data_IF_681191596203
#
_entry.id   IF_681191596203
#
_cell.length_a   1.000
_cell.length_b   1.000
_cell.length_c   1.000
_cell.angle_alpha   90.00
_cell.angle_beta   90.00
_cell.angle_gamma   90.00
#
_symmetry.space_group_name_H-M   'P 1'
#
loop_
_entity.id
_entity.type
_entity.pdbx_description
1 polymer ?
#
# COMPACT_ATOMS: atom_id res chain seq x y z
N UNK A 1 206.26 -93.73 -140.46
CA UNK A 1 206.49 -95.69 -141.36
C UNK A 1 205.48 -95.59 -142.40
N UNK A 2 206.35 -95.42 -143.73
CA UNK A 2 206.75 -96.08 -144.84
C UNK A 2 205.40 -95.79 -145.74
N UNK A 3 205.30 -95.75 -147.47
CA UNK A 3 206.75 -96.21 -148.35
C UNK A 3 205.80 -96.12 -149.52
N UNK A 4 207.23 -96.17 -150.14
CA UNK A 4 206.80 -95.64 -152.33
C UNK A 4 205.64 -95.68 -152.84
N UNK A 5 205.37 -95.18 -154.10
CA UNK A 5 206.39 -94.67 -155.38
C UNK A 5 206.13 -95.02 -156.52
N UNK A 6 206.68 -94.09 -157.74
CA UNK A 6 206.61 -94.37 -159.28
C UNK A 6 205.15 -94.64 -160.37
N UNK A 7 205.47 -94.62 -161.88
CA UNK A 7 206.27 -93.67 -162.57
C UNK A 7 205.31 -94.33 -163.91
N UNK A 8 205.62 -93.31 -164.83
CA UNK A 8 205.93 -92.94 -166.52
C UNK A 8 205.17 -93.21 -167.36
N UNK A 9 204.59 -92.42 -168.42
CA UNK A 9 204.88 -92.62 -170.17
C UNK A 9 203.32 -92.87 -171.03
N UNK A 10 203.45 -92.46 -172.27
CA UNK A 10 203.29 -91.86 -173.02
C UNK A 10 202.02 -91.62 -174.22
N UNK A 11 202.10 -90.62 -174.84
CA UNK A 11 201.47 -90.31 -176.23
C UNK A 11 199.57 -90.46 -176.84
N UNK A 12 199.09 -89.40 -177.26
CA UNK A 12 198.54 -89.51 -178.57
C UNK A 12 197.23 -89.49 -178.70
N UNK A 13 196.76 -88.38 -179.42
CA UNK A 13 195.23 -87.73 -180.05
C UNK A 13 193.99 -88.51 -179.80
N UNK A 14 192.87 -86.77 -179.77
CA UNK A 14 191.88 -87.17 -179.54
C UNK A 14 190.83 -86.78 -178.55
N UNK A 15 190.78 -85.54 -178.21
CA UNK A 15 189.81 -84.17 -178.59
C UNK A 15 188.40 -83.92 -178.24
N UNK A 16 188.18 -82.91 -176.90
CA UNK A 16 187.05 -82.30 -177.21
C UNK A 16 185.69 -82.36 -176.14
N UNK A 17 184.96 -83.54 -176.05
CA UNK A 17 183.94 -83.58 -175.95
C UNK A 17 183.52 -84.20 -173.83
N UNK A 18 184.71 -83.76 -173.51
CA UNK A 18 184.71 -84.59 -171.93
C UNK A 18 184.14 -82.86 -171.28
N UNK A 19 184.61 -81.55 -171.37
CA UNK A 19 184.73 -80.17 -170.49
C UNK A 19 183.13 -79.51 -170.58
N UNK A 20 182.30 -79.53 -171.61
CA UNK A 20 181.20 -78.69 -171.96
C UNK A 20 180.07 -79.45 -171.02
N UNK A 21 179.95 -80.49 -170.47
CA UNK A 21 178.42 -81.22 -170.02
C UNK A 21 178.77 -80.87 -168.74
N UNK A 22 180.07 -80.90 -167.56
CA UNK A 22 179.86 -80.30 -166.47
C UNK A 22 179.50 -78.93 -166.12
N UNK A 23 179.49 -78.11 -167.04
CA UNK A 23 179.49 -76.55 -166.81
C UNK A 23 177.78 -76.25 -166.71
N UNK A 24 177.06 -77.03 -167.59
CA UNK A 24 175.67 -76.59 -167.77
C UNK A 24 174.85 -77.56 -166.74
N UNK A 25 175.26 -78.38 -166.20
CA UNK A 25 174.29 -79.02 -164.70
C UNK A 25 174.49 -78.42 -163.23
N UNK A 26 175.43 -77.33 -163.22
CA UNK A 26 175.83 -76.59 -162.42
C UNK A 26 175.06 -75.63 -162.39
N UNK A 27 174.75 -75.14 -163.67
CA UNK A 27 173.89 -73.95 -164.09
C UNK A 27 172.30 -74.07 -163.52
N UNK A 28 171.90 -75.51 -164.28
CA UNK A 28 170.45 -75.50 -163.87
C UNK A 28 169.86 -75.64 -162.64
N UNK A 29 171.08 -76.19 -161.71
CA UNK A 29 170.51 -76.50 -160.02
C UNK A 29 170.37 -74.82 -159.58
N UNK A 30 171.27 -73.83 -160.12
CA UNK A 30 170.89 -72.79 -159.31
C UNK A 30 169.69 -72.01 -159.61
N UNK A 31 169.04 -71.98 -161.19
CA UNK A 31 167.72 -71.15 -161.21
C UNK A 31 166.74 -71.87 -161.07
N UNK A 32 167.09 -73.21 -160.44
CA UNK A 32 165.24 -73.75 -159.61
C UNK A 32 165.49 -73.75 -158.69
N UNK A 33 166.55 -73.23 -157.88
CA UNK A 33 166.48 -72.93 -156.02
C UNK A 33 165.75 -71.08 -156.42
N UNK A 34 166.22 -70.49 -157.08
CA UNK A 34 165.29 -68.99 -157.08
C UNK A 34 164.13 -69.00 -157.53
N UNK A 35 163.57 -69.61 -158.19
CA UNK A 35 162.05 -69.88 -158.54
C UNK A 35 161.09 -70.34 -157.68
N UNK A 36 161.82 -70.99 -156.92
CA UNK A 36 161.54 -71.97 -155.31
C UNK A 36 161.07 -70.77 -154.15
N UNK A 37 161.87 -70.04 -154.32
CA UNK A 37 161.89 -68.49 -153.33
C UNK A 37 160.70 -67.87 -153.25
N UNK A 38 160.89 -67.23 -154.77
CA UNK A 38 159.44 -66.27 -155.07
C UNK A 38 158.33 -66.85 -155.13
N UNK A 39 157.94 -67.87 -155.59
CA UNK A 39 156.44 -68.33 -155.02
C UNK A 39 156.16 -68.80 -153.74
N UNK A 40 157.56 -68.59 -152.82
CA UNK A 40 157.30 -68.72 -151.10
C UNK A 40 156.37 -67.31 -150.94
N UNK A 41 157.39 -65.75 -151.14
CA UNK A 41 156.83 -64.54 -150.88
C UNK A 41 155.37 -64.30 -151.76
N UNK A 42 155.17 -64.65 -152.70
CA UNK A 42 153.70 -64.29 -153.17
C UNK A 42 152.81 -64.88 -152.17
N UNK A 43 153.13 -65.94 -151.85
CA UNK A 43 151.90 -66.99 -151.00
C UNK A 43 151.90 -65.86 -149.71
N UNK A 44 153.10 -65.54 -149.02
CA UNK A 44 152.61 -64.77 -147.40
C UNK A 44 151.76 -63.48 -148.11
N UNK A 45 151.54 -62.76 -149.11
CA UNK A 45 151.76 -61.43 -149.69
C UNK A 45 149.84 -61.50 -150.06
N UNK A 46 149.61 -62.77 -150.24
CA UNK A 46 148.22 -62.74 -150.48
C UNK A 46 147.11 -63.24 -149.66
N UNK A 47 148.11 -63.61 -148.10
CA UNK A 47 147.23 -64.04 -146.90
C UNK A 47 147.07 -62.67 -146.04
N UNK A 48 148.00 -61.66 -146.03
CA UNK A 48 148.22 -60.35 -145.78
C UNK A 48 147.17 -59.70 -146.15
N UNK A 49 146.12 -59.47 -147.32
CA UNK A 49 145.22 -58.94 -147.74
C UNK A 49 144.18 -59.45 -146.86
N UNK A 50 143.95 -60.87 -146.85
CA UNK A 50 142.71 -61.28 -146.34
C UNK A 50 142.51 -60.47 -145.10
N UNK A 51 143.38 -60.90 -144.23
CA UNK A 51 143.50 -60.40 -142.74
C UNK A 51 142.63 -58.79 -142.19
N UNK A 52 143.51 -57.92 -143.44
CA UNK A 52 143.33 -56.14 -143.41
C UNK A 52 141.56 -56.29 -143.86
N UNK A 53 140.99 -57.24 -145.26
CA UNK A 53 139.97 -57.10 -145.25
C UNK A 53 138.73 -57.68 -144.25
N UNK A 54 139.11 -58.80 -143.59
CA UNK A 54 138.40 -58.97 -142.16
C UNK A 54 138.20 -58.37 -141.36
N UNK A 55 139.82 -57.77 -140.92
CA UNK A 55 139.49 -56.49 -140.03
C UNK A 55 138.77 -55.22 -140.21
N UNK A 56 138.38 -54.66 -141.02
CA UNK A 56 137.74 -53.67 -142.12
C UNK A 56 136.34 -53.94 -141.44
N UNK A 57 135.90 -55.15 -141.99
CA UNK A 57 134.39 -55.78 -142.26
C UNK A 57 134.04 -55.87 -140.37
N UNK A 58 135.07 -56.39 -139.66
CA UNK A 58 134.77 -55.94 -137.99
C UNK A 58 134.71 -54.85 -137.56
N UNK A 59 135.60 -53.94 -138.03
CA UNK A 59 134.87 -52.42 -137.83
C UNK A 59 133.84 -51.81 -138.17
N UNK A 60 133.51 -51.97 -139.74
CA UNK A 60 132.34 -51.72 -140.00
C UNK A 60 131.19 -52.02 -139.03
N UNK A 61 130.80 -53.16 -138.70
CA UNK A 61 130.37 -54.39 -137.72
C UNK A 61 130.12 -53.24 -136.40
N UNK A 62 131.24 -53.38 -135.86
CA UNK A 62 131.43 -52.30 -134.40
C UNK A 62 130.34 -51.36 -135.05
N UNK A 63 131.03 -50.45 -135.84
CA UNK A 63 130.09 -48.99 -135.65
C UNK A 63 128.69 -49.17 -136.62
N UNK A 64 128.09 -50.47 -136.79
CA UNK A 64 126.52 -50.21 -137.23
C UNK A 64 126.12 -50.62 -135.87
N UNK A 65 126.95 -51.46 -135.27
CA UNK A 65 126.08 -51.86 -133.23
C UNK A 65 126.43 -50.51 -132.40
N UNK A 66 127.17 -49.39 -132.49
CA UNK A 66 127.46 -48.83 -131.92
C UNK A 66 126.00 -47.08 -132.00
N UNK A 67 125.73 -47.33 -133.52
CA UNK A 67 124.92 -46.25 -134.05
C UNK A 67 123.55 -46.64 -133.27
N UNK A 68 123.10 -48.04 -133.90
CA UNK A 68 122.00 -48.83 -132.96
C UNK A 68 121.98 -48.20 -131.72
N UNK A 69 123.21 -48.60 -130.58
CA UNK A 69 122.96 -48.17 -129.38
C UNK A 69 122.81 -47.03 -128.72
N UNK A 70 123.42 -46.09 -130.07
CA UNK A 70 122.86 -44.57 -129.85
C UNK A 70 121.51 -43.99 -130.15
N UNK A 71 121.12 -45.16 -130.98
CA UNK A 71 119.58 -44.90 -131.19
C UNK A 71 118.58 -45.52 -130.21
N UNK A 72 118.88 -46.63 -129.83
CA UNK A 72 118.46 -47.20 -128.38
C UNK A 72 118.90 -46.55 -127.13
N UNK A 73 119.76 -45.39 -127.24
CA UNK A 73 119.60 -44.70 -126.14
C UNK A 73 119.13 -43.35 -126.46
N UNK A 74 118.70 -42.86 -127.36
CA UNK A 74 117.96 -42.02 -127.64
C UNK A 74 116.58 -41.99 -127.94
N UNK A 75 116.12 -42.89 -127.77
CA UNK A 75 114.66 -43.84 -127.66
C UNK A 75 114.17 -43.43 -126.45
N UNK A 76 115.40 -44.20 -125.62
CA UNK A 76 115.47 -44.61 -123.96
C UNK A 76 115.63 -43.02 -123.42
N UNK A 77 115.88 -42.50 -123.43
CA UNK A 77 116.15 -40.90 -123.46
C UNK A 77 114.58 -40.30 -123.62
N UNK A 78 113.81 -40.04 -124.78
CA UNK A 78 113.03 -39.50 -125.08
C UNK A 78 111.57 -40.15 -124.23
N UNK A 79 111.91 -41.61 -123.78
CA UNK A 79 110.87 -42.39 -123.15
C UNK A 79 110.68 -41.74 -121.88
N UNK A 80 111.93 -41.38 -121.41
CA UNK A 80 112.41 -41.18 -120.25
C UNK A 80 112.40 -39.71 -119.75
N UNK A 81 112.13 -39.04 -120.57
CA UNK A 81 111.82 -37.12 -120.88
C UNK A 81 110.05 -37.19 -120.87
N UNK A 82 109.39 -38.47 -121.48
CA UNK A 82 108.21 -38.44 -121.58
C UNK A 82 107.29 -38.51 -120.02
N UNK A 83 108.41 -39.48 -119.54
CA UNK A 83 107.98 -39.91 -118.23
C UNK A 83 108.35 -38.73 -117.10
N UNK A 84 109.19 -37.89 -117.15
CA UNK A 84 109.41 -36.44 -116.11
C UNK A 84 108.18 -35.56 -116.70
N UNK A 85 108.10 -35.40 -117.95
CA UNK A 85 106.96 -34.65 -117.89
C UNK A 85 105.64 -34.91 -117.73
N UNK A 86 105.04 -36.44 -117.59
CA UNK A 86 104.19 -36.80 -116.93
C UNK A 86 104.26 -36.70 -115.69
N UNK A 87 105.17 -37.00 -115.19
CA UNK A 87 105.80 -36.82 -113.05
C UNK A 87 105.22 -35.37 -113.19
N UNK A 88 105.87 -34.42 -113.32
CA UNK A 88 105.74 -33.17 -113.51
C UNK A 88 104.62 -32.63 -114.01
N UNK A 89 103.31 -32.93 -114.17
CA UNK A 89 102.25 -32.43 -114.68
C UNK A 89 101.08 -33.05 -113.28
N UNK A 90 101.74 -35.06 -113.23
CA UNK A 90 101.16 -34.75 -111.52
C UNK A 90 101.46 -34.12 -110.67
N UNK A 91 103.15 -34.04 -110.63
CA UNK A 91 103.42 -33.16 -108.87
C UNK A 91 101.96 -31.47 -109.51
N UNK A 92 101.85 -30.91 -110.04
CA UNK A 92 101.64 -29.67 -110.54
C UNK A 92 99.87 -30.15 -110.15
N UNK A 93 99.30 -31.33 -110.54
CA UNK A 93 98.39 -31.44 -110.67
C UNK A 93 97.48 -31.76 -108.87
N UNK A 94 98.51 -32.59 -108.24
CA UNK A 94 98.00 -32.78 -106.83
C UNK A 94 98.49 -31.73 -106.17
N UNK A 95 98.99 -30.49 -106.33
CA UNK A 95 99.54 -29.88 -105.82
C UNK A 95 98.72 -28.63 -105.83
N UNK A 96 98.06 -28.26 -106.95
CA UNK A 96 96.69 -27.17 -107.57
C UNK A 96 95.53 -28.33 -106.14
N UNK A 97 95.77 -29.79 -106.59
CA UNK A 97 94.40 -30.51 -105.95
C UNK A 97 95.23 -29.89 -103.59
N UNK A 98 96.08 -30.25 -103.69
CA UNK A 98 96.52 -29.98 -102.04
C UNK A 98 96.14 -28.55 -101.70
N UNK A 99 96.06 -27.20 -102.61
CA UNK A 99 95.89 -26.17 -102.13
C UNK A 99 94.60 -25.66 -102.44
N UNK A 100 93.67 -26.57 -103.34
CA UNK A 100 92.33 -26.57 -102.91
C UNK A 100 91.88 -27.19 -101.37
N UNK A 101 92.40 -28.55 -101.58
CA UNK A 101 92.48 -29.06 -99.91
C UNK A 101 92.22 -28.26 -98.86
N UNK A 102 93.84 -27.17 -98.87
CA UNK A 102 94.05 -26.91 -97.41
C UNK A 102 93.05 -25.42 -97.75
N UNK A 103 92.55 -24.78 -98.79
CA UNK A 103 91.64 -23.66 -98.73
C UNK A 103 90.23 -24.53 -98.20
N UNK A 104 89.37 -25.60 -98.74
CA UNK A 104 88.48 -26.24 -97.97
C UNK A 104 88.70 -26.36 -96.36
N UNK A 105 89.93 -26.59 -95.89
CA UNK A 105 90.16 -27.40 -94.82
C UNK A 105 90.16 -25.87 -93.75
N UNK A 106 90.44 -25.01 -94.45
CA UNK A 106 90.47 -23.22 -93.69
C UNK A 106 89.14 -22.76 -93.25
N UNK A 107 88.26 -23.27 -94.29
CA UNK A 107 86.78 -22.65 -94.44
C UNK A 107 86.22 -23.32 -93.30
N UNK A 108 86.37 -24.93 -93.32
CA UNK A 108 86.07 -25.69 -91.91
C UNK A 108 86.23 -25.44 -91.17
N UNK A 109 87.43 -25.08 -90.71
CA UNK A 109 88.22 -24.80 -89.42
C UNK A 109 87.60 -23.35 -88.70
N UNK A 110 87.71 -22.19 -89.47
CA UNK A 110 86.62 -21.22 -89.29
C UNK A 110 85.40 -21.37 -89.10
N UNK A 111 84.87 -22.34 -90.19
CA UNK A 111 83.07 -22.88 -89.73
C UNK A 111 82.97 -23.60 -88.69
N UNK A 112 83.97 -24.61 -87.57
CA UNK A 112 84.02 -24.95 -86.92
C UNK A 112 84.14 -23.84 -85.42
N UNK A 113 85.27 -22.87 -85.64
CA UNK A 113 84.66 -21.44 -84.79
C UNK A 113 83.86 -21.15 -84.59
N UNK A 114 83.20 -20.91 -85.71
CA UNK A 114 81.86 -20.12 -85.67
C UNK A 114 80.95 -21.23 -84.65
N UNK A 115 80.97 -22.04 -85.28
CA UNK A 115 79.47 -23.27 -84.70
C UNK A 115 80.07 -23.02 -83.44
N UNK A 116 81.48 -23.14 -82.68
CA UNK A 116 81.83 -23.35 -81.40
C UNK A 116 81.19 -22.12 -80.62
N UNK A 117 81.53 -20.39 -81.23
CA UNK A 117 81.08 -19.51 -80.43
C UNK A 117 79.89 -19.45 -80.36
N UNK A 118 78.99 -20.18 -81.43
CA UNK A 118 77.53 -20.02 -81.41
C UNK A 118 76.75 -21.21 -80.09
N UNK A 119 77.57 -22.08 -80.10
CA UNK A 119 77.19 -23.30 -79.29
C UNK A 119 77.75 -22.48 -78.02
N UNK A 120 78.62 -22.00 -78.10
CA UNK A 120 78.89 -21.36 -76.37
C UNK A 120 77.90 -20.07 -75.86
N UNK A 121 77.39 -19.49 -76.97
CA UNK A 121 76.76 -18.63 -76.65
C UNK A 121 75.35 -18.96 -76.45
N UNK A 122 75.03 -20.19 -77.03
CA UNK A 122 73.34 -20.32 -77.03
C UNK A 122 73.56 -21.44 -75.28
N UNK A 123 74.85 -22.16 -74.62
CA UNK A 123 75.07 -23.03 -73.67
C UNK A 123 74.81 -21.78 -72.25
N UNK A 124 75.52 -20.29 -72.32
CA UNK A 124 75.04 -19.35 -71.72
C UNK A 124 73.98 -18.77 -71.56
N UNK A 125 72.85 -18.73 -73.11
CA UNK A 125 71.56 -18.36 -72.85
C UNK A 125 70.91 -19.53 -71.90
N UNK A 126 71.17 -20.75 -72.42
CA UNK A 126 70.25 -21.83 -71.96
C UNK A 126 70.12 -21.35 -70.37
N UNK A 127 72.01 -21.18 -70.01
CA UNK A 127 71.67 -21.53 -68.36
C UNK A 127 71.08 -20.28 -67.56
N UNK A 128 71.35 -18.81 -68.55
CA UNK A 128 70.69 -17.83 -68.14
C UNK A 128 68.77 -18.12 -68.17
N UNK A 129 68.69 -18.84 -68.32
CA UNK A 129 67.16 -18.99 -69.16
C UNK A 129 66.64 -20.35 -67.79
N UNK A 130 67.13 -21.12 -67.84
CA UNK A 130 67.00 -21.99 -66.42
C UNK A 130 67.63 -21.42 -65.04
N UNK A 131 68.54 -20.47 -64.75
CA UNK A 131 68.16 -19.42 -63.83
C UNK A 131 67.21 -18.62 -62.82
N UNK A 132 66.54 -18.15 -64.77
CA UNK A 132 65.15 -17.31 -64.33
C UNK A 132 64.18 -18.33 -64.45
N UNK A 133 64.14 -19.20 -64.88
CA UNK A 133 63.10 -20.47 -64.30
C UNK A 133 62.99 -20.64 -63.17
N UNK A 134 64.43 -21.42 -62.37
CA UNK A 134 64.41 -21.33 -61.43
C UNK A 134 64.15 -20.15 -59.99
N UNK A 135 64.17 -19.45 -60.13
CA UNK A 135 64.26 -18.12 -59.32
C UNK A 135 62.82 -17.73 -59.34
N UNK A 136 62.13 -17.48 -60.55
CA UNK A 136 60.49 -17.84 -60.95
C UNK A 136 59.88 -18.82 -60.33
N UNK A 137 60.05 -20.07 -60.17
CA UNK A 137 59.78 -21.02 -59.04
C UNK A 137 59.78 -20.98 -58.05
N UNK A 138 60.73 -20.31 -57.21
CA UNK A 138 61.03 -19.76 -55.68
C UNK A 138 59.95 -19.06 -56.04
N UNK A 139 59.75 -17.55 -56.56
CA UNK A 139 58.90 -16.58 -56.30
C UNK A 139 57.50 -17.27 -56.87
N UNK A 140 57.42 -18.10 -57.17
CA UNK A 140 56.13 -18.80 -57.50
C UNK A 140 55.87 -19.73 -56.01
N UNK A 141 56.79 -20.55 -55.94
CA UNK A 141 56.28 -20.98 -54.58
C UNK A 141 55.98 -20.63 -52.39
N UNK A 142 56.96 -19.25 -52.91
CA UNK A 142 56.92 -18.42 -52.01
C UNK A 142 55.49 -17.27 -52.20
N UNK A 143 55.10 -17.17 -53.34
CA UNK A 143 53.75 -16.17 -53.23
C UNK A 143 52.48 -17.54 -53.09
N UNK A 144 52.75 -18.74 -53.22
CA UNK A 144 51.24 -19.80 -52.97
C UNK A 144 51.30 -19.57 -51.76
N UNK A 145 52.74 -19.77 -51.08
CA UNK A 145 52.23 -20.00 -49.04
C UNK A 145 51.95 -19.02 -48.48
N UNK A 146 52.42 -17.32 -49.35
CA UNK A 146 51.88 -16.39 -48.42
C UNK A 146 50.42 -16.63 -48.85
N UNK A 147 49.96 -16.34 -49.85
CA UNK A 147 48.30 -16.89 -50.16
C UNK A 147 47.98 -17.69 -49.66
N UNK A 148 48.25 -19.15 -49.00
CA UNK A 148 47.54 -19.81 -48.18
C UNK A 148 47.66 -19.22 -46.82
N UNK A 149 49.09 -18.78 -46.40
CA UNK A 149 48.71 -17.62 -45.43
C UNK A 149 47.48 -16.67 -45.24
N UNK A 150 47.21 -16.19 -46.27
CA UNK A 150 46.48 -15.19 -46.40
C UNK A 150 44.97 -15.24 -46.29
N UNK A 151 44.98 -16.58 -46.71
CA UNK A 151 43.40 -17.63 -46.49
C UNK A 151 43.08 -17.68 -45.30
N UNK A 152 44.14 -18.70 -45.00
CA UNK A 152 44.23 -19.19 -43.19
C UNK A 152 43.75 -17.99 -42.32
N UNK A 153 44.32 -16.93 -42.27
CA UNK A 153 44.27 -15.67 -41.49
C UNK A 153 42.61 -14.66 -42.07
N UNK A 154 42.33 -14.81 -43.20
CA UNK A 154 41.16 -14.23 -43.65
C UNK A 154 39.87 -15.44 -42.85
N UNK A 155 40.39 -16.76 -42.54
CA UNK A 155 39.19 -18.04 -42.43
C UNK A 155 38.84 -17.51 -40.76
N UNK A 156 40.53 -17.51 -40.27
CA UNK A 156 40.22 -17.21 -38.34
C UNK A 156 39.51 -15.91 -38.23
N UNK A 157 39.44 -14.91 -39.25
CA UNK A 157 38.70 -13.51 -38.94
C UNK A 157 37.75 -13.66 -39.56
N UNK A 158 37.15 -14.50 -40.24
CA UNK A 158 35.76 -14.77 -40.87
C UNK A 158 34.78 -15.53 -39.17
N UNK A 159 35.58 -16.47 -38.77
CA UNK A 159 35.52 -16.98 -37.75
C UNK A 159 35.46 -16.20 -36.35
N UNK A 160 36.19 -15.55 -36.04
CA UNK A 160 35.87 -14.39 -35.35
C UNK A 160 34.52 -13.32 -35.37
N UNK A 161 34.91 -12.92 -36.14
CA UNK A 161 33.17 -12.10 -36.80
C UNK A 161 32.43 -12.71 -36.46
N UNK A 162 31.62 -14.11 -36.88
CA UNK A 162 30.67 -14.77 -36.69
C UNK A 162 30.18 -14.74 -35.33
N UNK A 163 31.35 -15.40 -34.04
CA UNK A 163 31.39 -15.27 -32.79
C UNK A 163 31.10 -14.01 -32.44
N UNK A 164 31.54 -13.00 -32.52
CA UNK A 164 31.63 -11.43 -32.51
C UNK A 164 29.75 -11.17 -33.12
N UNK A 165 29.30 -11.43 -33.75
CA UNK A 165 28.09 -11.29 -34.27
C UNK A 165 26.68 -11.97 -33.48
N UNK A 166 27.00 -12.87 -33.32
CA UNK A 166 26.32 -14.34 -32.56
C UNK A 166 26.12 -13.53 -30.92
N UNK A 167 27.49 -13.25 -30.13
CA UNK A 167 27.61 -12.38 -29.06
C UNK A 167 27.10 -11.28 -29.11
N UNK A 168 26.89 -10.36 -29.82
CA UNK A 168 26.36 -9.39 -30.13
C UNK A 168 24.76 -9.04 -30.16
N UNK A 169 24.62 -10.24 -30.82
CA UNK A 169 23.04 -10.68 -30.46
C UNK A 169 22.10 -11.36 -29.52
N UNK A 170 23.22 -12.21 -28.96
CA UNK A 170 22.59 -12.65 -27.77
C UNK A 170 22.58 -11.23 -26.50
N UNK A 171 23.79 -10.38 -26.15
CA UNK A 171 23.66 -9.31 -25.64
C UNK A 171 22.48 -8.47 -25.53
N UNK A 172 21.95 -8.38 -27.02
CA UNK A 172 20.71 -7.10 -27.41
C UNK A 172 19.43 -8.33 -27.45
N UNK A 173 19.31 -9.37 -27.17
CA UNK A 173 18.20 -10.10 -26.75
C UNK A 173 18.14 -10.03 -25.17
N UNK A 174 19.22 -10.06 -24.43
CA UNK A 174 19.00 -9.75 -22.80
C UNK A 174 18.55 -8.71 -22.76
N UNK A 175 19.52 -7.60 -23.18
CA UNK A 175 18.75 -6.40 -22.64
C UNK A 175 17.34 -6.42 -22.98
N UNK A 176 16.78 -6.68 -24.62
CA UNK A 176 15.44 -6.37 -24.91
C UNK A 176 14.78 -7.02 -23.42
N UNK A 177 15.02 -8.28 -23.39
CA UNK A 177 14.21 -9.23 -22.07
C UNK A 177 14.52 -8.24 -20.84
N UNK A 178 15.58 -7.46 -20.32
CA UNK A 178 15.78 -6.83 -19.17
C UNK A 178 14.59 -5.73 -19.26
N UNK A 179 14.86 -4.88 -20.51
CA UNK A 179 13.71 -3.87 -20.70
C UNK A 179 12.43 -4.06 -20.75
N UNK A 180 12.17 -5.45 -21.19
CA UNK A 180 10.50 -5.53 -20.88
C UNK A 180 10.56 -5.86 -19.54
N UNK A 181 10.72 -6.86 -18.98
CA UNK A 181 11.03 -6.75 -17.22
C UNK A 181 10.64 -5.35 -16.50
N UNK A 182 12.04 -4.50 -16.75
CA UNK A 182 11.80 -3.44 -16.38
C UNK A 182 10.47 -2.21 -16.37
N UNK A 183 9.88 -2.58 -17.71
CA UNK A 183 8.80 -1.77 -18.13
C UNK A 183 7.43 -2.49 -17.79
N UNK A 184 7.63 -3.73 -17.63
CA UNK A 184 6.22 -4.64 -16.59
C UNK A 184 6.23 -4.09 -15.24
N UNK A 185 7.41 -4.33 -14.35
CA UNK A 185 7.80 -3.82 -12.60
C UNK A 185 6.94 -2.10 -12.98
N UNK A 186 7.29 -1.58 -13.87
CA UNK A 186 7.15 0.28 -14.07
C UNK A 186 5.39 0.31 -14.41
N UNK A 187 5.16 -0.48 -14.86
CA UNK A 187 3.55 -0.55 -14.65
C UNK A 187 3.08 -1.22 -13.56
N UNK A 188 3.53 -2.33 -13.05
CA UNK A 188 2.47 -2.63 -11.88
C UNK A 188 2.64 -1.55 -10.50
N UNK A 189 4.01 -0.62 -10.75
CA UNK A 189 4.24 0.20 -9.71
C UNK A 189 3.43 1.14 -9.75
N UNK A 190 2.64 1.69 -11.05
CA UNK A 190 2.01 2.70 -11.26
C UNK A 190 0.50 2.09 -11.19
N UNK A 191 0.17 1.27 -11.14
CA UNK A 191 -1.16 0.82 -10.76
C UNK A 191 -1.41 0.52 -9.21
N UNK A 192 -0.41 0.74 -8.59
CA UNK A 192 0.04 0.44 -7.07
C UNK A 192 -0.57 1.65 -6.85
N UNK A 193 0.52 2.56 -7.10
CA UNK A 193 0.40 3.79 -7.22
C UNK A 193 -0.79 4.68 -7.15
N UNK A 194 -1.50 4.35 -8.45
CA UNK A 194 -3.13 4.70 -8.60
C UNK A 194 -3.82 4.08 -7.41
N UNK A 195 -3.76 2.83 -6.57
CA UNK A 195 -4.46 2.39 -6.05
C UNK A 195 -4.43 2.48 -4.96
N UNK A 196 -3.53 3.13 -4.32
CA UNK A 196 -2.84 3.74 -3.08
C UNK A 196 -3.34 5.93 -2.69
N UNK A 197 -3.69 6.11 -4.24
CA UNK A 197 -4.28 7.33 -4.02
C UNK A 197 -5.56 7.29 -3.84
N UNK A 198 -6.53 6.48 -4.75
CA UNK A 198 -7.95 6.24 -4.72
C UNK A 198 -8.16 5.63 -2.80
N UNK A 199 -7.47 5.02 -2.22
CA UNK A 199 -7.25 4.48 -0.80
C UNK A 199 -7.56 5.75 0.10
N UNK A 200 -6.27 6.80 -0.04
CA UNK A 200 -5.96 8.18 0.26
C UNK A 200 -7.22 9.12 -0.02
N UNK A 201 -7.49 9.25 -1.31
CA UNK A 201 -9.02 10.03 -1.45
C UNK A 201 -10.11 9.49 -0.32
N UNK A 202 -10.05 7.78 -0.70
CA UNK A 202 -11.34 7.16 0.37
C UNK A 202 -11.34 7.84 1.59
N UNK A 203 -10.22 7.42 1.90
CA UNK A 203 -9.23 7.77 3.61
C UNK A 203 -9.96 9.23 4.33
N UNK A 204 -10.00 10.10 2.92
CA UNK A 204 -10.17 11.73 3.20
C UNK A 204 -11.42 11.67 3.57
N UNK A 205 -12.17 11.39 2.49
CA UNK A 205 -14.13 11.39 2.49
C UNK A 205 -14.26 10.89 3.79
N UNK A 206 -13.56 9.50 4.56
CA UNK A 206 -13.95 8.97 5.21
C UNK A 206 -13.86 9.57 7.07
N UNK A 207 -12.66 10.11 6.73
CA UNK A 207 -12.30 11.31 7.88
C UNK A 207 -13.42 12.38 8.03
N UNK A 208 -13.16 13.41 6.80
CA UNK A 208 -14.60 14.51 6.77
C UNK A 208 -16.18 13.56 7.00
N UNK A 209 -16.67 12.90 6.99
CA UNK A 209 -17.35 12.36 7.44
C UNK A 209 -17.43 12.00 8.99
N UNK A 210 -16.32 11.37 9.26
CA UNK A 210 -16.24 11.05 10.89
C UNK A 210 -15.90 12.63 11.72
N UNK A 211 -15.23 13.39 11.32
CA UNK A 211 -15.57 14.94 11.89
C UNK A 211 -16.89 15.42 11.82
N UNK A 212 -17.45 15.41 11.11
CA UNK A 212 -18.68 16.18 11.09
C UNK A 212 -19.80 15.30 11.80
N UNK A 213 -20.17 13.87 12.00
CA UNK A 213 -20.65 13.05 13.08
C UNK A 213 -20.18 13.35 14.43
N UNK A 214 -18.55 13.78 14.94
CA UNK A 214 -18.60 14.04 16.11
C UNK A 214 -19.06 15.49 16.08
N UNK A 215 -18.83 16.50 15.64
CA UNK A 215 -19.64 17.77 15.06
C UNK A 215 -20.76 17.69 15.81
N UNK A 216 -21.77 16.61 15.13
CA UNK A 216 -23.49 16.62 15.48
C UNK A 216 -23.15 15.69 16.59
N UNK A 217 -22.74 14.90 16.86
CA UNK A 217 -22.58 14.30 18.75
C UNK A 217 -22.17 15.54 19.73
N UNK A 218 -21.45 16.14 19.49
CA UNK A 218 -20.71 17.23 20.90
C UNK A 218 -22.03 18.38 20.14
N UNK A 219 -22.83 18.63 19.72
CA UNK A 219 -23.86 19.53 19.52
C UNK A 219 -25.30 19.01 20.05
N UNK A 220 -25.07 17.99 20.06
CA UNK A 220 -26.70 16.79 20.27
C UNK A 220 -26.15 17.22 22.31
N UNK A 221 -24.89 16.82 22.73
CA UNK A 221 -24.32 16.52 24.03
C UNK A 221 -24.59 17.97 24.18
N UNK A 222 -24.32 19.31 23.65
CA UNK A 222 -24.37 20.28 24.45
C UNK A 222 -25.71 20.42 24.93
N UNK A 223 -26.85 20.20 23.85
CA UNK A 223 -28.14 20.38 24.05
C UNK A 223 -28.84 19.32 25.12
N UNK A 224 -28.42 18.70 25.25
CA UNK A 224 -28.99 17.56 26.35
C UNK A 224 -28.18 18.14 27.70
N UNK A 225 -27.12 18.71 27.72
CA UNK A 225 -26.46 19.27 29.05
C UNK A 225 -27.10 20.96 29.54
N UNK A 226 -27.72 21.34 28.35
CA UNK A 226 -28.79 22.58 28.65
C UNK A 226 -30.20 21.78 29.25
N UNK A 227 -30.63 21.14 28.39
CA UNK A 227 -31.49 20.50 28.92
C UNK A 227 -31.40 19.98 30.48
N UNK A 228 -30.25 19.24 30.70
CA UNK A 228 -29.99 18.91 32.00
C UNK A 228 -30.22 20.03 32.76
N UNK A 229 -29.32 21.32 33.07
CA UNK A 229 -29.11 22.45 33.00
C UNK A 229 -31.28 23.14 33.83
N UNK A 230 -31.63 22.93 32.95
CA UNK A 230 -33.19 23.56 33.09
C UNK A 230 -34.36 22.32 33.69
N UNK A 231 -34.04 20.78 33.84
CA UNK A 231 -34.73 20.26 34.89
C UNK A 231 -33.94 20.44 36.07
N UNK A 232 -32.39 20.55 36.34
CA UNK A 232 -31.98 20.89 37.66
C UNK A 232 -32.81 22.43 38.31
N UNK A 233 -32.96 23.32 37.61
CA UNK A 233 -33.35 24.68 37.60
C UNK A 233 -34.96 24.40 37.90
N UNK A 234 -35.86 23.85 37.32
CA UNK A 234 -37.26 23.06 37.64
C UNK A 234 -37.31 22.96 39.01
N UNK A 235 -36.94 21.37 39.15
CA UNK A 235 -36.24 20.59 40.43
C UNK A 235 -36.26 22.05 41.49
N UNK A 236 -35.27 22.66 41.63
CA UNK A 236 -35.21 23.91 42.98
C UNK A 236 -35.98 24.54 43.38
N UNK A 237 -36.81 24.69 41.76
CA UNK A 237 -37.93 25.60 41.70
C UNK A 237 -39.13 25.16 42.51
N UNK A 238 -39.47 23.76 42.34
CA UNK A 238 -40.48 22.82 42.59
C UNK A 238 -40.06 22.66 44.14
N UNK A 239 -38.86 22.28 44.47
CA UNK A 239 -38.76 22.06 45.59
C UNK A 239 -38.78 22.66 46.80
N UNK A 240 -38.47 24.91 46.33
CA UNK A 240 -39.31 25.31 46.89
C UNK A 240 -40.38 26.03 47.04
N UNK A 241 -41.40 25.38 46.03
CA UNK A 241 -42.45 25.66 46.35
C UNK A 241 -43.32 24.64 46.87
N UNK A 242 -42.78 23.40 47.12
CA UNK A 242 -43.26 22.38 48.22
C UNK A 242 -42.86 22.71 49.50
N UNK A 243 -41.75 23.69 49.89
CA UNK A 243 -41.60 24.36 51.28
C UNK A 243 -42.64 25.27 52.12
N UNK A 244 -42.71 26.12 50.79
CA UNK A 244 -43.88 26.94 50.46
C UNK A 244 -45.18 26.62 51.27
N UNK A 245 -45.67 25.62 50.38
CA UNK A 245 -46.68 24.48 50.74
C UNK A 245 -47.30 24.21 51.90
N UNK A 246 -45.94 23.56 51.94
CA UNK A 246 -45.47 22.81 53.62
C UNK A 246 -45.24 23.66 54.47
N UNK A 247 -45.00 25.27 54.70
CA UNK A 247 -45.60 26.07 55.02
C UNK A 247 -46.58 26.92 55.63
N UNK A 248 -47.23 26.97 54.61
CA UNK A 248 -48.87 27.59 54.44
C UNK A 248 -49.99 26.15 55.28
N UNK A 249 -49.41 25.10 54.30
CA UNK A 249 -50.29 23.45 55.14
C UNK A 249 -49.97 23.81 56.84
N UNK A 250 -49.12 23.79 57.40
CA UNK A 250 -48.53 23.92 59.10
C UNK A 250 -49.42 25.39 59.92
N UNK A 251 -49.79 26.15 58.86
CA UNK A 251 -50.43 27.89 59.28
C UNK A 251 -52.07 27.17 58.94
N UNK A 252 -52.09 26.48 58.43
CA UNK A 252 -53.70 26.25 57.82
C UNK A 252 -54.09 24.92 59.31
N UNK A 253 -53.35 23.98 59.77
CA UNK A 253 -53.16 22.95 61.01
C UNK A 253 -53.26 23.90 61.74
N UNK A 254 -52.10 24.83 62.36
CA UNK A 254 -52.20 25.57 63.52
C UNK A 254 -54.02 26.46 63.61
N UNK A 255 -54.29 27.18 62.89
CA UNK A 255 -55.48 27.98 62.12
C UNK A 255 -56.39 26.77 62.90
N UNK A 256 -56.56 25.53 61.90
CA UNK A 256 -57.43 24.31 62.32
C UNK A 256 -57.79 24.48 63.70
N UNK A 257 -56.74 23.65 64.47
CA UNK A 257 -56.50 23.41 65.92
C UNK A 257 -57.18 25.36 67.32
N UNK A 258 -56.92 25.71 66.33
CA UNK A 258 -57.27 27.55 66.76
C UNK A 258 -59.07 27.71 66.90
N UNK A 259 -59.25 27.10 65.99
CA UNK A 259 -60.99 27.57 65.67
C UNK A 259 -60.95 26.20 66.41
N UNK A 260 -60.80 24.85 66.20
CA UNK A 260 -61.02 23.76 67.04
C UNK A 260 -61.59 24.10 68.93
N UNK A 261 -60.49 24.66 69.47
CA UNK A 261 -60.08 25.05 70.76
C UNK A 261 -61.40 26.10 70.99
N UNK A 262 -61.56 27.16 70.04
CA UNK A 262 -62.57 28.19 70.25
C UNK A 262 -63.91 27.63 70.06
N UNK A 263 -64.44 26.39 68.86
CA UNK A 263 -65.23 25.99 68.88
C UNK A 263 -65.40 25.23 70.79
N UNK A 264 -64.56 24.60 70.72
CA UNK A 264 -64.67 23.68 72.55
C UNK A 264 -65.24 24.79 73.58
N UNK A 265 -64.74 26.09 73.43
CA UNK A 265 -64.94 27.04 74.45
C UNK A 265 -66.52 27.25 74.41
N UNK A 266 -66.28 27.79 73.17
CA UNK A 266 -67.61 28.12 73.03
C UNK A 266 -69.06 27.13 73.37
N UNK A 267 -68.83 25.83 73.19
CA UNK A 267 -69.77 24.71 73.64
C UNK A 267 -69.41 24.51 74.86
N UNK A 268 -68.46 25.01 75.79
CA UNK A 268 -68.39 25.15 77.16
C UNK A 268 -69.03 25.98 77.71
N UNK A 269 -69.29 27.12 77.12
CA UNK A 269 -70.06 28.78 77.28
C UNK A 269 -71.74 28.33 76.93
N UNK A 270 -71.81 27.36 75.80
CA UNK A 270 -73.38 27.75 75.49
C UNK A 270 -74.07 26.46 76.57
N UNK A 271 -72.92 25.15 77.23
CA UNK A 271 -73.12 24.54 78.44
C UNK A 271 -73.53 25.52 79.52
N UNK A 272 -72.69 26.41 79.57
CA UNK A 272 -72.94 27.04 80.85
C UNK A 272 -74.20 28.12 81.04
N UNK A 273 -74.59 28.62 79.76
CA UNK A 273 -75.50 29.51 79.29
C UNK A 273 -76.94 28.55 79.45
N UNK A 274 -76.72 27.24 79.04
CA UNK A 274 -77.82 26.44 79.11
C UNK A 274 -78.29 25.93 80.78
N UNK A 275 -77.63 25.53 81.20
CA UNK A 275 -77.57 25.65 82.89
C UNK A 275 -78.08 26.30 83.19
N UNK A 276 -77.80 28.25 83.56
CA UNK A 276 -78.14 29.21 83.59
C UNK A 276 -79.56 29.53 83.73
N UNK A 277 -79.73 29.03 82.01
CA UNK A 277 -80.88 28.97 81.87
C UNK A 277 -82.12 28.65 82.54
N UNK A 278 -82.17 26.85 82.74
CA UNK A 278 -82.54 26.24 83.30
C UNK A 278 -82.64 26.41 84.63
N UNK A 279 -81.72 26.35 85.49
CA UNK A 279 -81.73 27.01 86.78
C UNK A 279 -82.69 28.24 87.03
N UNK A 280 -82.46 29.37 85.67
CA UNK A 280 -83.35 30.46 86.34
C UNK A 280 -85.04 30.33 85.84
N UNK A 281 -85.42 29.35 85.09
CA UNK A 281 -86.58 28.89 84.73
C UNK A 281 -86.79 28.06 85.92
N UNK A 282 -86.08 27.12 86.18
CA UNK A 282 -86.79 26.48 88.00
C UNK A 282 -87.12 27.46 88.65
N UNK A 283 -85.71 28.61 89.25
CA UNK A 283 -86.71 30.02 90.23
C UNK A 283 -88.15 30.54 89.73
N UNK A 284 -87.59 30.62 88.36
CA UNK A 284 -89.12 31.29 87.57
C UNK A 284 -90.50 31.06 88.21
N UNK A 285 -90.24 29.07 87.69
CA UNK A 285 -91.49 28.21 88.19
C UNK A 285 -91.60 28.10 89.91
N UNK A 286 -90.49 27.72 90.64
CA UNK A 286 -90.55 27.98 91.97
C UNK A 286 -91.63 29.18 92.58
N UNK A 287 -90.99 30.80 92.16
CA UNK A 287 -91.95 31.46 92.65
C UNK A 287 -92.84 31.90 91.92
N UNK A 288 -93.85 31.36 90.60
CA UNK A 288 -95.06 31.42 90.54
C UNK A 288 -95.60 30.16 91.08
N UNK A 289 -95.32 28.86 91.75
CA UNK A 289 -95.99 28.09 92.62
C UNK A 289 -96.26 28.39 93.72
N UNK A 290 -95.04 29.35 94.48
CA UNK A 290 -95.33 30.23 95.55
C UNK A 290 -96.02 31.44 95.48
N UNK A 291 -96.03 31.81 94.69
CA UNK A 291 -96.96 33.33 93.99
C UNK A 291 -98.49 32.61 93.61
N UNK A 292 -98.98 30.98 93.40
CA UNK A 292 -99.80 30.67 93.15
C UNK A 292 -100.63 30.38 94.58
N UNK A 293 -99.71 29.55 95.33
CA UNK A 293 -99.87 29.40 97.02
C UNK A 293 -100.37 30.38 97.84
N UNK A 294 -99.72 31.47 97.74
CA UNK A 294 -99.71 32.41 98.40
C UNK A 294 -101.27 33.43 98.28
N UNK A 295 -101.96 32.83 96.47
CA UNK A 295 -102.89 33.41 96.22
C UNK A 295 -104.13 32.75 96.60
N UNK A 296 -103.75 31.55 96.66
CA UNK A 296 -104.82 30.14 97.73
C UNK A 296 -105.16 31.11 99.01
N UNK A 297 -103.87 30.96 99.67
CA UNK A 297 -103.98 31.73 101.44
C UNK A 297 -104.32 32.70 101.49
N UNK A 298 -104.72 33.78 100.27
CA UNK A 298 -105.03 34.76 100.33
C UNK A 298 -106.56 35.13 100.47
N UNK A 299 -107.06 34.20 99.00
CA UNK A 299 -108.36 33.80 98.82
C UNK A 299 -109.05 33.45 100.05
N UNK A 300 -108.30 32.06 100.33
CA UNK A 300 -109.12 31.45 102.00
C UNK A 300 -109.51 32.20 103.12
N UNK A 301 -108.47 33.17 102.93
CA UNK A 301 -108.52 34.14 104.33
C UNK A 301 -109.73 34.87 104.16
N UNK A 302 -109.49 35.84 102.99
CA UNK A 302 -110.61 36.21 102.10
C UNK A 302 -112.28 36.45 103.04
N UNK A 303 -112.13 34.81 102.31
CA UNK A 303 -113.32 33.68 102.59
C UNK A 303 -113.92 33.85 103.96
N UNK A 304 -113.07 33.43 104.83
CA UNK A 304 -113.16 33.20 106.13
C UNK A 304 -113.05 34.69 107.01
N UNK A 305 -112.92 35.56 106.41
CA UNK A 305 -112.80 36.54 107.08
C UNK A 305 -114.74 37.01 106.41
N UNK A 306 -115.48 36.97 105.40
CA UNK A 306 -116.53 37.09 104.85
C UNK A 306 -117.37 36.04 106.30
N UNK A 307 -117.15 35.58 106.33
CA UNK A 307 -118.05 34.24 106.78
C UNK A 307 -118.16 34.78 108.31
N UNK A 308 -117.02 35.13 108.88
CA UNK A 308 -116.74 35.86 110.48
C UNK A 308 -117.62 37.32 110.69
N UNK A 309 -117.42 37.95 109.59
CA UNK A 309 -118.36 39.24 109.83
C UNK A 309 -119.76 39.06 109.53
N UNK A 310 -120.12 38.35 108.12
CA UNK A 310 -121.62 38.10 108.51
C UNK A 310 -122.16 37.28 109.52
N UNK A 311 -121.66 36.71 110.29
CA UNK A 311 -122.40 35.68 111.27
C UNK A 311 -122.18 36.73 112.11
N UNK A 312 -121.31 37.73 112.06
CA UNK A 312 -121.48 38.90 113.26
C UNK A 312 -122.19 40.04 113.49
N UNK A 313 -122.99 40.22 112.05
CA UNK A 313 -123.84 40.91 111.64
C UNK A 313 -125.14 40.22 112.01
N UNK A 314 -125.73 39.07 111.73
CA UNK A 314 -126.76 37.90 111.83
C UNK A 314 -127.40 38.67 113.55
N UNK A 315 -125.79 38.04 114.50
CA UNK A 315 -126.16 37.98 115.92
C UNK A 315 -126.30 38.84 116.32
N UNK A 316 -125.77 40.33 116.10
CA UNK A 316 -125.84 41.68 116.56
C UNK A 316 -127.64 41.81 116.24
N UNK A 317 -127.96 41.53 114.80
CA UNK A 317 -129.71 42.06 115.06
C UNK A 317 -130.47 41.16 115.90
N UNK A 318 -130.62 39.47 115.85
CA UNK A 318 -130.84 39.19 116.84
C UNK A 318 -130.78 39.33 118.47
N UNK A 319 -130.11 40.14 119.23
CA UNK A 319 -129.85 40.64 120.05
C UNK A 319 -130.64 41.77 120.07
N UNK A 320 -130.37 43.34 119.30
CA UNK A 320 -130.97 44.12 119.21
C UNK A 320 -132.61 43.83 119.47
N UNK A 321 -133.06 42.77 118.88
CA UNK A 321 -134.94 42.22 118.52
C UNK A 321 -135.05 41.86 119.67
N UNK A 322 -134.52 40.92 120.26
CA UNK A 322 -134.53 40.82 122.10
C UNK A 322 -134.44 41.66 123.05
N UNK A 323 -133.60 42.86 122.51
CA UNK A 323 -133.86 43.91 123.85
C UNK A 323 -134.96 45.07 123.17
N UNK A 324 -135.82 45.05 122.13
CA UNK A 324 -136.73 46.05 121.87
C UNK A 324 -138.37 45.38 122.36
N UNK A 325 -138.48 44.10 122.91
CA UNK A 325 -139.70 43.22 123.31
C UNK A 325 -139.44 43.49 124.55
N UNK A 326 -140.16 44.88 125.13
CA UNK A 326 -140.19 45.43 126.82
C UNK A 326 -141.33 45.44 126.92
N UNK A 327 -142.22 44.68 126.46
CA UNK A 327 -143.70 45.02 126.63
C UNK A 327 -144.49 43.83 127.24
N UNK A 328 -144.17 42.40 127.86
CA UNK A 328 -144.28 41.83 128.21
C UNK A 328 -144.21 40.91 129.45
N UNK A 329 -143.43 41.47 130.72
CA UNK A 329 -142.48 41.15 131.47
C UNK A 329 -143.21 41.09 132.96
N UNK A 330 -144.26 40.85 133.09
CA UNK A 330 -144.65 40.02 134.45
C UNK A 330 -144.69 38.20 134.74
N UNK A 331 -144.33 37.85 133.48
CA UNK A 331 -144.12 36.30 133.84
C UNK A 331 -143.15 36.15 133.19
N UNK A 332 -142.08 35.06 133.91
CA UNK A 332 -140.96 33.96 133.47
C UNK A 332 -139.69 34.60 132.38
N UNK A 333 -139.17 35.58 133.87
CA UNK A 333 -137.73 35.51 134.08
C UNK A 333 -136.57 34.86 133.46
N UNK A 334 -136.49 34.17 133.74
CA UNK A 334 -135.49 33.07 133.86
C UNK A 334 -134.52 32.14 132.14
N UNK A 335 -135.29 31.55 131.97
CA UNK A 335 -135.36 31.13 130.46
C UNK A 335 -134.59 31.77 129.55
N UNK A 336 -135.19 33.02 129.99
CA UNK A 336 -135.02 34.86 128.57
C UNK A 336 -133.30 35.10 129.15
N UNK A 337 -133.54 35.04 130.38
CA UNK A 337 -132.02 35.41 130.78
C UNK A 337 -131.33 34.35 130.38
N UNK A 338 -131.27 33.40 130.43
CA UNK A 338 -130.17 32.11 129.84
C UNK A 338 -129.72 32.25 128.70
N UNK A 339 -130.94 32.73 127.88
CA UNK A 339 -130.91 32.79 126.16
C UNK A 339 -130.30 34.04 125.82
N UNK A 340 -130.35 35.25 126.37
CA UNK A 340 -129.43 36.25 126.66
C UNK A 340 -127.85 36.64 126.65
N UNK A 341 -127.66 35.64 127.77
CA UNK A 341 -126.25 35.29 128.11
C UNK A 341 -125.67 34.39 126.97
N UNK A 342 -126.22 33.61 126.37
CA UNK A 342 -125.58 32.70 125.49
C UNK A 342 -125.68 33.63 124.16
N UNK A 343 -126.44 34.35 124.02
CA UNK A 343 -126.42 34.97 122.34
C UNK A 343 -125.42 36.43 122.39
N UNK A 344 -125.14 36.97 123.74
CA UNK A 344 -124.40 37.52 123.85
C UNK A 344 -122.88 37.24 123.65
N UNK A 345 -122.31 35.84 124.65
CA UNK A 345 -121.33 35.06 124.43
C UNK A 345 -121.08 34.63 123.22
N UNK A 346 -121.67 34.44 122.58
CA UNK A 346 -121.91 33.66 121.11
C UNK A 346 -121.28 34.85 120.15
N UNK A 347 -122.25 36.01 120.17
CA UNK A 347 -121.62 37.33 119.65
C UNK A 347 -120.17 38.17 119.66
N UNK A 348 -119.70 37.95 121.35
CA UNK A 348 -118.68 37.88 121.77
C UNK A 348 -117.60 37.48 121.06
N UNK A 349 -117.64 36.23 120.82
CA UNK A 349 -116.70 35.17 120.53
C UNK A 349 -117.11 35.38 118.49
N UNK A 350 -117.76 35.71 118.05
CA UNK A 350 -118.06 36.01 116.72
C UNK A 350 -117.20 37.29 116.20
N UNK A 351 -117.43 38.27 117.02
CA UNK A 351 -116.64 39.68 117.23
C UNK A 351 -115.18 39.48 117.05
N UNK A 352 -114.62 38.75 118.11
CA UNK A 352 -113.43 38.54 118.88
C UNK A 352 -112.87 37.58 117.55
N UNK A 353 -113.48 36.89 116.61
CA UNK A 353 -112.69 36.06 115.33
C UNK A 353 -112.70 37.19 114.16
N UNK A 354 -113.52 38.04 114.47
CA UNK A 354 -113.55 39.15 113.34
C UNK A 354 -112.54 40.19 113.63
N UNK A 355 -111.92 40.48 114.57
CA UNK A 355 -111.02 41.29 115.69
C UNK A 355 -109.61 40.24 115.29
N UNK A 356 -109.56 39.04 115.40
CA UNK A 356 -108.45 38.27 115.23
C UNK A 356 -107.76 38.34 113.51
N UNK A 357 -109.02 38.23 112.77
CA UNK A 357 -108.89 37.80 111.71
C UNK A 357 -108.57 39.72 110.28
N UNK A 358 -108.89 40.73 110.75
CA UNK A 358 -108.29 41.82 110.45
C UNK A 358 -107.53 42.57 111.21
N UNK A 359 -107.14 41.72 112.14
CA UNK A 359 -105.98 42.14 113.05
C UNK A 359 -105.96 43.21 114.24
N UNK A 360 -107.08 43.75 115.00
CA UNK A 360 -107.89 44.57 115.46
C UNK A 360 -107.38 44.08 116.69
N UNK A 361 -107.05 45.39 117.90
CA UNK A 361 -106.79 45.28 119.27
C UNK A 361 -107.69 44.78 119.96
N UNK A 362 -109.23 44.21 119.47
CA UNK A 362 -109.69 43.49 120.66
C UNK A 362 -110.97 43.91 120.35
N UNK A 363 -112.16 43.22 121.28
CA UNK A 363 -113.85 43.70 121.45
C UNK A 363 -113.89 44.34 122.69
N UNK A 364 -114.80 44.87 123.26
CA UNK A 364 -115.10 45.70 124.42
C UNK A 364 -116.51 46.07 124.70
N UNK A 365 -117.19 45.95 125.28
CA UNK A 365 -118.52 45.72 125.78
C UNK A 365 -118.56 46.30 126.31
N UNK A 366 -119.49 48.20 126.09
CA UNK A 366 -120.24 49.22 126.18
C UNK A 366 -120.71 48.84 128.07
N UNK A 367 -120.41 49.76 128.78
CA UNK A 367 -120.98 49.70 130.19
C UNK A 367 -122.34 50.95 129.97
N UNK A 368 -122.84 50.81 131.52
CA UNK A 368 -124.21 52.01 131.49
C UNK A 368 -123.36 53.47 131.73
N UNK A 369 -123.90 54.44 130.97
CA UNK A 369 -123.36 55.59 130.72
C UNK A 369 -121.97 55.92 130.03
N UNK A 370 -121.89 54.79 129.26
CA UNK A 370 -120.45 54.93 128.08
C UNK A 370 -121.51 55.54 126.98
N UNK A 371 -120.23 56.26 126.42
CA UNK A 371 -120.73 56.81 124.52
C UNK A 371 -119.46 56.34 123.82
N UNK A 372 -119.75 56.33 122.44
CA UNK A 372 -118.52 55.88 121.38
C UNK A 372 -117.37 56.51 122.12
N UNK A 373 -117.30 57.98 122.30
CA UNK A 373 -116.35 58.96 122.61
C UNK A 373 -115.49 58.58 123.41
N UNK A 374 -116.26 58.29 124.99
CA UNK A 374 -115.10 57.63 126.37
C UNK A 374 -115.00 56.23 125.82
N UNK A 375 -115.55 55.39 124.93
CA UNK A 375 -115.05 54.01 124.90
C UNK A 375 -113.57 54.46 124.08
N UNK A 376 -114.01 55.01 123.02
CA UNK A 376 -112.18 55.95 121.87
C UNK A 376 -111.29 56.20 122.79
N UNK A 377 -111.87 57.01 123.69
CA UNK A 377 -110.70 57.99 124.75
C UNK A 377 -109.96 56.85 125.92
N UNK A 378 -110.93 56.00 126.31
CA UNK A 378 -110.58 55.10 126.91
C UNK A 378 -109.26 53.84 126.38
N UNK A 379 -109.57 53.48 124.90
CA UNK A 379 -108.76 52.53 124.34
C UNK A 379 -107.38 53.06 123.53
N UNK A 380 -107.86 54.46 122.91
CA UNK A 380 -106.88 55.16 121.65
C UNK A 380 -105.99 56.03 122.77
N UNK A 381 -106.77 56.63 123.81
CA UNK A 381 -106.69 58.04 124.62
C UNK A 381 -107.17 58.87 123.84
N UNK A 382 -107.85 58.62 122.86
CA UNK A 382 -108.39 60.16 122.07
C UNK A 382 -109.50 59.67 121.57
N UNK A 383 -110.77 60.36 122.24
CA UNK A 383 -112.64 60.45 122.19
C UNK A 383 -112.67 60.74 120.85
N UNK A 384 -112.05 61.53 120.14
CA UNK A 384 -112.65 62.10 118.85
C UNK A 384 -112.39 60.61 117.62
N UNK A 385 -111.84 59.41 118.56
CA UNK A 385 -111.24 58.65 117.13
C UNK A 385 -112.75 57.27 117.60
N UNK A 386 -113.87 57.87 118.17
CA UNK A 386 -115.14 57.50 117.96
C UNK A 386 -115.43 56.65 116.33
N UNK A 387 -115.20 57.71 115.28
CA UNK A 387 -115.47 57.49 114.16
C UNK A 387 -114.63 55.89 113.69
N UNK A 388 -113.46 55.42 114.25
CA UNK A 388 -113.07 54.27 113.78
C UNK A 388 -113.36 52.87 114.75
N UNK A 389 -114.23 53.14 115.71
CA UNK A 389 -114.95 52.20 116.34
C UNK A 389 -115.96 51.79 115.62
N UNK A 390 -117.00 53.29 115.12
CA UNK A 390 -118.11 52.92 114.21
C UNK A 390 -117.92 52.08 113.10
N UNK A 391 -116.58 52.84 112.04
CA UNK A 391 -117.03 52.05 110.65
C UNK A 391 -116.22 50.96 110.87
N UNK A 392 -115.97 49.84 112.05
CA UNK A 392 -115.43 48.59 111.70
C UNK A 392 -116.54 48.24 112.47
N UNK A 393 -117.81 48.56 113.15
CA UNK A 393 -119.18 48.17 114.23
C UNK A 393 -120.39 48.43 113.19
N UNK A 394 -120.28 47.89 111.97
CA UNK A 394 -121.21 48.71 111.35
C UNK A 394 -122.70 48.54 111.50
N UNK A 395 -122.58 47.93 112.27
CA UNK A 395 -124.29 48.30 112.85
C UNK A 395 -124.57 49.56 113.67
N UNK A 396 -123.55 50.23 113.90
CA UNK A 396 -123.38 52.04 114.64
C UNK A 396 -123.77 53.12 113.31
N UNK A 397 -123.75 52.25 111.97
CA UNK A 397 -123.89 53.75 111.29
C UNK A 397 -125.01 54.57 110.71
N UNK A 398 -126.41 53.68 111.13
CA UNK A 398 -127.75 54.26 111.15
C UNK A 398 -128.13 55.49 112.71
N UNK A 399 -127.31 55.11 113.52
CA UNK A 399 -127.72 56.13 114.33
C UNK A 399 -126.44 55.69 115.67
N UNK A 400 -125.26 56.51 115.70
CA UNK A 400 -124.03 55.97 116.48
C UNK A 400 -124.41 56.11 118.10
N UNK A 401 -124.88 57.44 117.93
CA UNK A 401 -124.97 57.81 119.77
C UNK A 401 -125.78 56.72 120.37
N UNK A 402 -126.59 56.07 119.97
CA UNK A 402 -127.55 54.92 120.59
C UNK A 402 -127.32 53.92 120.70
N UNK A 403 -125.91 53.88 121.75
CA UNK A 403 -125.43 52.38 122.16
C UNK A 403 -126.20 51.70 123.51
N UNK A 404 -125.83 50.71 123.82
CA UNK A 404 -127.23 50.31 124.67
C UNK A 404 -125.63 49.60 125.91
N UNK A 405 -125.56 49.88 127.05
CA UNK A 405 -125.34 48.83 127.79
C UNK A 405 -125.07 47.59 127.62
N UNK A 406 -124.11 46.92 127.25
CA UNK A 406 -124.15 45.25 127.27
C UNK A 406 -123.88 45.01 125.52
N UNK A 407 -124.00 46.13 125.07
CA UNK A 407 -123.46 45.81 123.29
C UNK A 407 -121.63 46.28 123.02
N UNK A 408 -121.20 44.87 122.10
CA UNK A 408 -119.72 44.49 122.34
C UNK A 408 -119.54 45.29 120.71
N UNK A 409 -118.39 45.66 121.02
CA UNK A 409 -117.55 46.22 119.55
C UNK A 409 -116.53 46.14 119.63
N UNK A 410 -116.00 45.92 118.15
CA UNK A 410 -114.67 46.06 117.96
C UNK A 410 -113.96 47.22 117.95
N UNK A 411 -112.68 46.83 118.16
CA UNK A 411 -111.87 48.05 119.00
C UNK A 411 -111.15 47.91 117.78
N UNK A 412 -111.12 48.88 116.53
CA UNK A 412 -109.67 48.54 115.66
C UNK A 412 -108.32 48.75 116.31
N UNK A 413 -107.25 48.74 115.81
CA UNK A 413 -105.72 48.98 115.95
C UNK A 413 -105.53 50.30 116.34
#
# INVERSE_FOLDING_TARGET
>A
METRSGSEAPSGASSILSVLVVVLAIAAGSLWYAYSGLKTQLAQQREAQRALETERDGLKTASRSQRERITTLEAKNQALQGKLDEQVNEVQRLHASAAEALMRYQVLEAEKDALSRERSQALEQAQAIASARDGLSSELDATKKALAQAHALASERNLALEQLQQDTQARLQSLDAEKAAINQQLSAARDQATSAAAAGERLTRELASARQALGETQAAVAKQKAAFAQLQDEHARLETADLERQAELRQLQQAQRDAQQKLQALEAENTSIAHKLASTQGQAQAAATAGASLSSALDSTRQTLALARSRAADLNQSYQELLKDHSNLAATGAVRKAELDRMRAAFEAAQNEVARLTGARGIYTVQAADSLSSIAAYFYRNGNRWTDIQRENAFLAGNPDLIYAGQVLIIPK
#
